data_IF_431650023685
#
_entry.id   IF_431650023685
#
_cell.length_a   1.000
_cell.length_b   1.000
_cell.length_c   1.000
_cell.angle_alpha   90.00
_cell.angle_beta   90.00
_cell.angle_gamma   90.00
#
_symmetry.space_group_name_H-M   'P 1'
#
loop_
_entity.id
_entity.type
_entity.pdbx_description
1 polymer ?
#
# COMPACT_ATOMS: atom_id res chain seq x y z
N UNK A 1 12.83 20.63 -39.35
CA UNK A 1 11.44 21.63 -39.39
C UNK A 1 10.83 20.55 -38.37
N UNK A 2 10.16 21.50 -37.21
CA UNK A 2 9.36 20.70 -36.02
C UNK A 2 7.53 20.45 -36.43
N UNK A 3 7.35 19.32 -36.19
CA UNK A 3 5.95 19.19 -36.71
C UNK A 3 5.20 19.81 -34.85
N UNK A 4 4.78 20.54 -35.70
CA UNK A 4 3.82 21.30 -34.72
C UNK A 4 2.33 20.73 -34.39
N UNK A 5 2.33 19.75 -33.50
CA UNK A 5 1.00 19.09 -33.09
C UNK A 5 -0.20 20.09 -32.31
N UNK A 6 -1.29 20.29 -32.90
CA UNK A 6 -2.36 20.68 -32.30
C UNK A 6 -3.41 19.71 -31.53
N UNK A 7 -2.71 20.02 -30.31
CA UNK A 7 -3.96 19.27 -29.11
C UNK A 7 -5.23 19.99 -29.07
N UNK A 8 -6.73 19.40 -29.02
CA UNK A 8 -7.98 20.74 -28.49
C UNK A 8 -8.08 20.16 -27.31
N UNK A 9 -8.57 20.37 -26.36
CA UNK A 9 -8.60 20.35 -24.96
C UNK A 9 -9.74 20.49 -24.96
N UNK A 10 -11.08 20.01 -24.17
CA UNK A 10 -12.04 20.37 -23.74
C UNK A 10 -11.88 20.62 -21.94
N UNK A 11 -12.51 21.64 -21.07
CA UNK A 11 -11.86 22.45 -20.29
C UNK A 11 -13.70 22.44 -19.55
N UNK A 12 -13.83 21.37 -18.53
CA UNK A 12 -14.67 21.22 -18.32
C UNK A 12 -14.65 21.70 -16.89
N UNK A 13 -15.52 22.76 -16.31
CA UNK A 13 -15.69 23.75 -14.91
C UNK A 13 -15.90 22.29 -14.42
N UNK A 14 -15.71 22.33 -12.77
CA UNK A 14 -15.75 21.62 -12.08
C UNK A 14 -15.15 22.10 -10.87
N UNK A 15 -16.21 21.67 -9.83
CA UNK A 15 -15.82 22.37 -8.58
C UNK A 15 -15.15 21.69 -7.54
N UNK A 16 -13.85 21.21 -7.06
CA UNK A 16 -13.45 20.63 -6.63
C UNK A 16 -12.47 21.04 -5.81
N UNK A 17 -13.82 21.69 -4.75
CA UNK A 17 -13.44 21.96 -3.30
C UNK A 17 -13.88 20.92 -2.62
N UNK A 18 -14.85 20.28 -2.66
CA UNK A 18 -14.84 18.56 -2.24
C UNK A 18 -14.91 17.89 -3.53
N UNK A 19 -14.17 17.16 -3.11
CA UNK A 19 -13.81 15.77 -4.13
C UNK A 19 -13.10 14.78 -3.02
N UNK A 20 -13.26 13.35 -4.27
CA UNK A 20 -12.53 11.82 -3.58
C UNK A 20 -11.27 11.73 -4.32
N UNK A 21 -10.04 11.32 -3.39
CA UNK A 21 -9.04 11.04 -4.27
C UNK A 21 -8.88 9.41 -3.92
N UNK A 22 -9.22 8.09 -4.54
CA UNK A 22 -8.58 7.24 -5.01
C UNK A 22 -7.29 6.91 -4.98
N UNK A 23 -6.87 6.07 -4.16
CA UNK A 23 -5.34 6.07 -3.66
C UNK A 23 -5.11 4.43 -4.11
N UNK A 24 -4.32 4.27 -5.62
CA UNK A 24 -3.59 2.79 -5.38
C UNK A 24 -2.26 2.93 -5.48
N UNK A 25 -1.59 1.69 -5.36
CA UNK A 25 0.05 1.59 -5.45
C UNK A 25 0.17 -0.04 -5.93
N UNK A 26 1.32 0.04 -6.57
CA UNK A 26 2.10 -1.38 -6.80
C UNK A 26 1.27 -2.29 -7.39
N UNK A 27 0.43 -1.52 -9.01
CA UNK A 27 0.05 -2.36 -9.48
C UNK A 27 0.85 -3.73 -10.15
N UNK A 28 2.04 -3.63 -10.53
CA UNK A 28 3.38 -4.37 -11.08
C UNK A 28 2.11 -5.13 -12.19
N UNK A 29 1.71 -5.11 -13.56
CA UNK A 29 0.96 -5.37 -14.31
C UNK A 29 2.11 -5.81 -15.60
N UNK A 30 1.83 -7.39 -15.78
CA UNK A 30 2.64 -7.67 -16.72
C UNK A 30 2.57 -8.55 -17.81
N UNK A 31 0.88 -8.54 -17.86
CA UNK A 31 0.69 -9.51 -18.54
C UNK A 31 0.79 -10.63 -18.70
N UNK A 32 0.71 -11.24 -16.87
CA UNK A 32 1.15 -12.28 -16.51
C UNK A 32 0.04 -12.78 -15.64
N UNK A 33 -0.24 -14.31 -16.06
CA UNK A 33 -0.93 -15.41 -15.45
C UNK A 33 -2.82 -14.17 -15.37
N UNK A 34 -3.21 -13.91 -14.48
CA UNK A 34 -3.70 -13.34 -14.15
C UNK A 34 -4.26 -11.76 -13.61
N UNK A 35 -3.35 -10.86 -13.94
CA UNK A 35 -3.03 -9.57 -13.08
C UNK A 35 -4.03 -8.09 -14.09
N UNK A 36 -4.22 -9.11 -15.37
CA UNK A 36 -4.93 -7.65 -15.94
C UNK A 36 -6.31 -7.82 -15.33
N UNK A 37 -6.64 -9.24 -15.75
CA UNK A 37 -8.01 -9.78 -15.56
C UNK A 37 -8.29 -9.05 -13.86
N UNK A 38 -7.28 -9.35 -13.02
CA UNK A 38 -7.77 -8.72 -11.64
C UNK A 38 -7.95 -7.94 -11.21
N UNK A 39 -6.54 -7.09 -12.19
CA UNK A 39 -6.97 -5.92 -11.91
C UNK A 39 -8.54 -5.28 -12.47
N UNK A 40 -8.68 -5.28 -13.45
CA UNK A 40 -10.09 -4.81 -14.54
C UNK A 40 -10.90 -5.03 -13.21
N UNK A 41 -11.13 -7.21 -13.08
CA UNK A 41 -12.34 -7.20 -12.18
C UNK A 41 -12.73 -6.47 -10.52
N UNK A 42 -11.47 -6.22 -10.25
CA UNK A 42 -11.43 -5.65 -8.94
C UNK A 42 -11.33 -4.26 -8.54
N UNK A 43 -10.19 -3.80 -8.79
CA UNK A 43 -9.31 -2.05 -9.06
C UNK A 43 -10.10 -1.13 -9.62
N UNK A 44 -10.43 -1.70 -11.22
CA UNK A 44 -10.60 -0.53 -11.94
C UNK A 44 -12.17 -0.51 -11.65
N UNK A 45 -13.15 -2.14 -11.72
CA UNK A 45 -14.48 -1.84 -11.31
C UNK A 45 -15.20 -0.98 -10.29
N UNK A 46 -14.33 -1.75 -9.08
CA UNK A 46 -14.90 -1.10 -8.03
C UNK A 46 -14.38 0.67 -7.90
N UNK A 47 -13.39 1.19 -8.44
CA UNK A 47 -13.14 2.57 -8.63
C UNK A 47 -14.25 3.60 -9.46
N UNK A 48 -14.36 2.61 -10.09
CA UNK A 48 -15.27 3.40 -11.65
C UNK A 48 -17.15 3.32 -10.91
N UNK A 49 -17.42 2.31 -10.50
CA UNK A 49 -18.51 1.91 -9.70
C UNK A 49 -18.90 3.21 -8.68
N UNK A 50 -17.70 3.50 -7.82
CA UNK A 50 -17.21 4.40 -6.96
C UNK A 50 -17.67 5.63 -7.33
N UNK A 51 -16.79 6.40 -8.33
CA UNK A 51 -17.45 7.10 -8.92
C UNK A 51 -18.34 7.74 -9.83
N UNK A 52 -18.86 6.69 -10.52
CA UNK A 52 -20.33 6.92 -11.36
C UNK A 52 -21.36 6.94 -10.41
N UNK A 53 -21.16 6.52 -8.46
CA UNK A 53 -21.98 7.23 -8.00
C UNK A 53 -22.04 8.15 -6.99
N UNK A 54 -20.65 8.65 -7.19
CA UNK A 54 -19.87 10.21 -6.69
C UNK A 54 -20.86 11.25 -7.08
N UNK A 55 -21.07 12.23 -5.98
CA UNK A 55 -21.87 13.31 -6.06
C UNK A 55 -20.64 14.53 -6.49
N UNK A 56 -19.55 14.20 -6.06
CA UNK A 56 -18.31 15.28 -6.36
C UNK A 56 -17.31 14.54 -7.12
N UNK A 57 -16.62 15.51 -7.37
CA UNK A 57 -15.59 15.29 -8.42
C UNK A 57 -14.32 13.70 -7.69
N UNK A 58 -13.82 12.77 -8.48
CA UNK A 58 -13.50 11.72 -8.06
C UNK A 58 -12.16 11.39 -9.01
N UNK A 59 -11.29 11.63 -8.19
CA UNK A 59 -9.75 11.33 -8.78
C UNK A 59 -8.74 9.94 -8.53
N UNK A 60 -8.38 9.45 -9.08
CA UNK A 60 -7.11 8.58 -8.67
C UNK A 60 -5.77 8.92 -9.09
N UNK A 61 -5.23 8.43 -7.69
CA UNK A 61 -3.14 8.85 -7.85
C UNK A 61 -3.01 7.12 -7.60
N UNK A 62 -2.13 7.03 -8.42
CA UNK A 62 -1.01 6.17 -8.40
C UNK A 62 0.18 6.38 -7.90
N UNK A 63 0.86 5.83 -6.96
CA UNK A 63 1.89 6.27 -5.82
C UNK A 63 3.32 4.97 -6.10
N UNK A 64 2.74 4.38 -7.95
CA UNK A 64 4.06 4.12 -8.57
C UNK A 64 4.25 2.59 -8.50
N UNK A 65 4.80 1.65 -9.55
CA UNK A 65 5.23 0.56 -9.95
C UNK A 65 3.72 0.61 -10.26
N UNK A 66 3.28 1.06 -11.79
CA UNK A 66 2.09 0.55 -12.66
C UNK A 66 2.61 -0.75 -13.29
N UNK A 67 3.59 -0.83 -13.37
CA UNK A 67 3.92 -2.18 -14.52
C UNK A 67 5.48 -2.57 -13.78
N UNK A 68 5.32 -4.07 -14.10
CA UNK A 68 6.33 -5.03 -13.79
C UNK A 68 8.02 -4.99 -14.47
N UNK A 69 8.77 -3.91 -14.43
CA UNK A 69 9.75 -3.30 -15.30
C UNK A 69 10.70 -5.20 -15.78
N UNK A 70 10.64 -6.02 -14.69
CA UNK A 70 11.41 -7.50 -15.26
C UNK A 70 11.19 -8.02 -16.97
N UNK A 71 9.42 -7.89 -16.61
CA UNK A 71 8.96 -8.41 -17.79
C UNK A 71 8.56 -7.64 -19.14
N UNK A 72 9.35 -6.25 -18.94
CA UNK A 72 8.37 -5.21 -20.29
C UNK A 72 8.22 -5.99 -21.43
N UNK A 73 10.54 -6.40 -21.39
CA UNK A 73 10.45 -7.21 -22.92
C UNK A 73 9.69 -8.06 -23.01
N UNK A 74 10.06 -9.45 -22.41
CA UNK A 74 9.64 -10.78 -22.06
C UNK A 74 8.34 -11.10 -22.47
N UNK A 75 7.02 -10.01 -22.10
CA UNK A 75 5.97 -9.86 -21.91
C UNK A 75 5.17 -9.24 -23.10
N UNK A 76 5.89 -8.29 -23.60
CA UNK A 76 5.92 -6.81 -24.27
C UNK A 76 4.84 -6.45 -23.80
N UNK A 77 5.12 -5.78 -22.08
CA UNK A 77 3.81 -4.58 -21.41
C UNK A 77 4.60 -4.17 -20.26
N UNK A 78 4.40 -2.69 -21.03
CA UNK A 78 5.23 -1.43 -20.31
C UNK A 78 4.25 -0.41 -20.32
N UNK A 79 4.44 0.75 -19.72
CA UNK A 79 3.77 1.96 -19.70
C UNK A 79 2.94 2.13 -20.49
N UNK A 80 3.25 2.27 -21.86
CA UNK A 80 2.02 2.85 -23.39
C UNK A 80 1.61 1.58 -23.32
N UNK A 81 1.65 0.50 -22.83
CA UNK A 81 0.36 -0.61 -23.10
C UNK A 81 -0.65 -0.35 -21.61
N UNK A 82 0.14 -0.53 -20.67
CA UNK A 82 -0.88 -0.03 -19.54
C UNK A 82 -1.62 1.67 -19.72
N UNK A 83 -0.90 2.69 -20.53
CA UNK A 83 -2.19 3.70 -20.32
C UNK A 83 -3.15 2.77 -21.41
N UNK A 84 -2.66 2.64 -22.60
CA UNK A 84 -3.70 2.00 -23.54
C UNK A 84 -4.23 1.02 -22.88
N UNK A 85 -4.57 -0.11 -22.43
CA UNK A 85 -5.23 -0.44 -21.33
C UNK A 85 -6.44 -0.02 -20.70
N UNK A 86 -5.68 0.78 -19.85
CA UNK A 86 -6.87 1.64 -19.55
C UNK A 86 -7.88 2.25 -19.87
N UNK A 87 -7.52 3.03 -21.22
CA UNK A 87 -8.45 3.62 -22.50
C UNK A 87 -9.48 2.37 -23.17
N UNK A 88 -8.43 1.40 -23.01
CA UNK A 88 -9.66 0.59 -23.96
C UNK A 88 -10.58 -0.56 -23.08
N UNK A 89 -10.07 -0.25 -21.72
CA UNK A 89 -11.06 -0.77 -21.14
C UNK A 89 -12.33 0.17 -20.22
N UNK A 90 -12.09 1.54 -21.03
CA UNK A 90 -13.26 2.49 -20.68
C UNK A 90 -13.05 3.07 -19.22
N UNK A 91 -11.52 3.24 -18.40
CA UNK A 91 -11.76 3.75 -17.63
C UNK A 91 -11.72 5.44 -17.08
N UNK A 92 -13.03 5.92 -16.94
CA UNK A 92 -12.60 7.35 -17.03
C UNK A 92 -12.50 8.22 -15.75
N UNK A 93 -12.06 7.70 -14.92
CA UNK A 93 -11.56 8.06 -13.71
C UNK A 93 -10.40 9.28 -14.19
N UNK A 94 -9.90 10.17 -13.57
CA UNK A 94 -8.39 11.12 -14.08
C UNK A 94 -7.95 10.38 -13.21
N UNK A 95 -6.61 10.26 -13.43
CA UNK A 95 -5.40 9.28 -12.70
C UNK A 95 -4.27 10.58 -12.94
N UNK A 96 -3.36 10.78 -11.49
CA UNK A 96 -2.58 11.04 -11.34
C UNK A 96 -1.07 10.38 -11.10
N UNK A 97 -0.46 9.92 -11.32
CA UNK A 97 0.66 9.07 -11.62
C UNK A 97 1.93 9.63 -10.96
N UNK A 98 2.64 9.05 -9.77
CA UNK A 98 4.15 8.82 -9.12
C UNK A 98 4.80 8.17 -9.85
N UNK A 99 5.94 8.17 -9.89
CA UNK A 99 6.66 7.24 -10.50
C UNK A 99 7.35 5.82 -9.55
N UNK A 100 7.27 4.83 -9.84
CA UNK A 100 7.90 3.97 -8.90
C UNK A 100 9.08 3.17 -9.42
N UNK A 101 10.06 2.09 -8.74
CA UNK A 101 11.32 2.32 -9.04
C UNK A 101 11.12 0.77 -10.28
N UNK A 102 9.89 0.43 -10.39
CA UNK A 102 9.72 -0.86 -11.73
C UNK A 102 9.08 0.27 -12.92
N UNK A 103 8.97 1.31 -12.96
CA UNK A 103 8.79 2.04 -14.09
C UNK A 103 9.70 2.49 -14.49
N UNK A 104 10.60 2.04 -14.52
CA UNK A 104 12.06 2.40 -15.09
C UNK A 104 12.38 1.24 -16.07
N UNK A 105 13.38 1.80 -17.07
CA UNK A 105 13.85 0.92 -18.40
C UNK A 105 14.53 0.30 -17.97
N UNK A 106 14.91 -1.14 -17.54
CA UNK A 106 15.32 -2.47 -16.61
C UNK A 106 16.84 -2.55 -18.18
N UNK A 107 16.79 -1.96 -19.36
CA UNK A 107 17.56 -2.24 -20.33
C UNK A 107 18.98 -0.95 -19.95
N UNK A 108 18.35 -0.08 -19.67
CA UNK A 108 19.35 1.04 -19.83
C UNK A 108 19.50 1.54 -18.51
N UNK A 109 21.34 2.17 -17.99
CA UNK A 109 21.03 2.66 -17.28
C UNK A 109 21.50 3.92 -16.69
N UNK A 110 21.27 4.86 -15.27
CA UNK A 110 21.26 6.04 -15.11
C UNK A 110 20.31 6.45 -15.37
N UNK A 111 19.74 7.44 -14.53
CA UNK A 111 17.91 7.97 -13.83
C UNK A 111 17.56 8.47 -15.10
N UNK A 112 18.44 9.82 -15.69
CA UNK A 112 17.59 10.19 -16.81
C UNK A 112 16.91 9.11 -18.04
N UNK A 113 18.17 8.72 -18.31
CA UNK A 113 17.92 7.62 -19.69
C UNK A 113 16.21 6.79 -19.07
N UNK A 114 16.36 6.10 -17.82
CA UNK A 114 15.87 5.00 -17.39
C UNK A 114 14.38 5.42 -17.09
N UNK A 115 14.03 6.96 -17.20
CA UNK A 115 12.33 7.77 -17.05
C UNK A 115 12.09 8.03 -18.21
N UNK A 116 12.95 7.72 -19.00
CA UNK A 116 12.33 8.22 -19.92
C UNK A 116 10.96 7.92 -21.08
N UNK A 117 10.86 6.41 -20.96
CA UNK A 117 9.52 6.06 -21.19
C UNK A 117 8.42 6.14 -20.10
N UNK A 118 8.52 6.42 -19.11
CA UNK A 118 7.64 7.28 -18.11
C UNK A 118 7.46 8.76 -18.39
N UNK A 119 8.46 9.29 -18.58
CA UNK A 119 8.03 10.95 -19.03
C UNK A 119 6.98 10.88 -20.33
N UNK A 120 7.47 10.57 -21.93
CA UNK A 120 6.55 10.23 -22.49
C UNK A 120 5.24 9.60 -22.45
N UNK A 121 4.79 8.89 -21.90
CA UNK A 121 3.64 7.86 -21.91
C UNK A 121 2.72 8.54 -20.61
N UNK A 122 3.23 8.91 -19.43
CA UNK A 122 1.95 9.50 -18.68
C UNK A 122 2.11 11.14 -18.03
N UNK A 123 3.43 11.19 -18.47
CA UNK A 123 3.91 13.04 -17.86
C UNK A 123 4.80 13.22 -17.14
N UNK A 124 5.23 14.06 -16.96
CA UNK A 124 6.55 14.57 -15.88
C UNK A 124 6.77 13.92 -14.69
N UNK A 125 7.61 13.83 -14.00
CA UNK A 125 7.67 12.45 -13.02
C UNK A 125 8.03 13.29 -11.56
N UNK A 126 8.00 14.85 -11.77
CA UNK A 126 7.20 15.53 -10.46
C UNK A 126 6.60 17.00 -11.39
N UNK A 127 5.78 16.87 -10.27
CA UNK A 127 4.60 18.10 -10.52
C UNK A 127 3.92 18.24 -9.41
N UNK A 128 3.03 19.70 -9.35
CA UNK A 128 1.96 20.06 -8.63
C UNK A 128 0.87 20.36 -9.05
N UNK A 129 -0.58 20.80 -8.60
CA UNK A 129 -1.59 20.62 -9.03
C UNK A 129 -2.59 20.78 -7.51
N UNK A 130 -3.54 21.76 -8.02
CA UNK A 130 -4.30 21.99 -6.80
C UNK A 130 -6.12 21.37 -7.03
N UNK A 131 -6.46 20.66 -5.79
CA UNK A 131 -8.09 20.54 -5.81
C UNK A 131 -8.26 21.23 -5.00
N UNK A 132 -9.68 21.98 -5.13
CA UNK A 132 -9.91 23.14 -4.75
C UNK A 132 -8.91 23.86 -3.34
N UNK A 133 -8.77 23.77 -2.02
CA UNK A 133 -8.08 24.47 -1.42
C UNK A 133 -7.05 23.67 -0.89
N UNK A 134 -6.79 22.41 -1.59
CA UNK A 134 -5.59 21.09 -1.22
C UNK A 134 -4.69 21.28 -1.78
N UNK A 135 -3.42 21.58 -2.06
CA UNK A 135 -2.00 21.69 -2.36
C UNK A 135 -1.78 19.83 -2.92
N UNK A 136 -1.43 19.30 -4.17
CA UNK A 136 -0.95 18.48 -4.24
C UNK A 136 0.42 18.11 -4.76
N UNK A 137 1.64 17.32 -4.61
CA UNK A 137 2.65 17.40 -5.01
C UNK A 137 3.32 15.87 -5.16
N UNK A 138 3.63 15.57 -6.76
CA UNK A 138 4.33 14.85 -6.82
C UNK A 138 5.46 14.42 -7.10
N UNK A 139 6.19 13.40 -6.40
CA UNK A 139 7.55 13.39 -6.39
C UNK A 139 8.22 12.43 -6.98
N UNK A 140 9.58 12.80 -7.68
CA UNK A 140 10.23 11.21 -8.06
C UNK A 140 11.29 10.78 -7.03
N UNK A 141 10.94 9.99 -6.34
CA UNK A 141 12.44 9.29 -5.22
C UNK A 141 13.30 8.09 -5.70
N UNK A 142 13.41 7.91 -6.72
CA UNK A 142 13.52 6.44 -7.44
C UNK A 142 15.01 7.26 -8.22
N UNK A 143 16.05 7.00 -8.12
CA UNK A 143 17.16 7.40 -8.61
C UNK A 143 17.96 6.34 -9.03
N UNK A 144 17.86 5.99 -10.32
CA UNK A 144 17.81 4.71 -10.93
C UNK A 144 19.14 4.58 -11.61
N UNK A 145 20.10 3.71 -11.01
CA UNK A 145 21.43 3.17 -11.15
C UNK A 145 21.05 2.34 -12.28
N UNK A 146 20.75 1.11 -12.11
CA UNK A 146 20.92 -0.22 -12.99
C UNK A 146 22.21 -0.57 -13.57
N UNK A 147 22.86 -1.40 -12.81
CA UNK A 147 24.48 -1.55 -13.26
C UNK A 147 24.35 -2.37 -14.11
N UNK A 148 24.74 -2.50 -15.17
CA UNK A 148 25.01 -3.42 -15.92
C UNK A 148 23.60 -3.85 -17.28
N UNK A 149 22.92 -2.90 -17.47
CA UNK A 149 21.47 -2.84 -18.32
C UNK A 149 22.03 -1.95 -19.59
N UNK A 150 21.53 -2.90 -20.18
CA UNK A 150 22.01 -2.05 -21.66
C UNK A 150 21.09 -2.72 -22.86
N UNK A 151 20.99 -2.46 -23.88
CA UNK A 151 19.96 -3.12 -25.40
C UNK A 151 20.30 -4.17 -25.09
N UNK A 152 18.94 -4.99 -24.47
CA UNK A 152 18.65 -6.30 -24.68
C UNK A 152 19.19 -7.19 -23.55
N UNK A 153 19.61 -6.65 -22.49
CA UNK A 153 20.08 -6.67 -21.31
C UNK A 153 19.68 -6.10 -20.01
N UNK A 154 18.79 -7.19 -19.45
CA UNK A 154 18.62 -6.56 -17.96
C UNK A 154 19.78 -6.60 -17.22
N UNK A 155 19.78 -5.08 -16.49
CA UNK A 155 20.64 -4.49 -15.43
C UNK A 155 19.99 -5.58 -13.93
N UNK A 156 21.03 -4.49 -13.27
CA UNK A 156 20.48 -5.09 -12.05
C UNK A 156 19.22 -4.50 -10.94
N UNK A 157 19.41 -3.56 -11.82
CA UNK A 157 17.52 -2.86 -11.47
C UNK A 157 17.79 -2.45 -10.05
N UNK A 158 19.09 -1.96 -9.44
CA UNK A 158 19.48 -1.08 -8.33
C UNK A 158 19.00 0.41 -8.49
N UNK A 159 18.90 1.24 -7.41
CA UNK A 159 18.17 2.59 -7.36
C UNK A 159 18.82 3.14 -5.94
N UNK A 160 18.88 4.21 -5.84
CA UNK A 160 19.01 5.04 -4.41
C UNK A 160 17.60 5.70 -4.27
N UNK A 161 17.09 5.82 -2.75
CA UNK A 161 16.29 6.67 -2.58
C UNK A 161 16.42 7.72 -2.05
N UNK A 162 15.97 8.67 -3.09
CA UNK A 162 16.35 9.81 -2.84
C UNK A 162 15.81 10.60 -3.53
N UNK A 163 15.08 11.63 -3.44
CA UNK A 163 14.59 12.88 -4.26
C UNK A 163 15.93 14.30 -4.70
N UNK A 164 16.17 14.07 -5.98
CA UNK A 164 16.86 14.88 -6.87
C UNK A 164 16.97 16.40 -6.18
N UNK A 165 18.49 17.29 -5.91
CA UNK A 165 18.44 18.39 -5.64
C UNK A 165 18.00 19.11 -6.68
N UNK A 166 17.61 19.17 -7.50
CA UNK A 166 16.43 19.39 -8.77
C UNK A 166 14.82 20.03 -8.00
N UNK A 167 14.72 18.40 -7.92
CA UNK A 167 13.27 18.37 -7.56
C UNK A 167 13.04 19.03 -5.80
N UNK A 168 14.17 19.12 -5.40
CA UNK A 168 13.94 19.89 -4.25
C UNK A 168 14.48 21.34 -4.22
N UNK A 169 14.89 21.39 -5.38
CA UNK A 169 14.72 22.95 -5.08
C UNK A 169 13.91 23.75 -5.48
N UNK A 170 13.23 22.74 -6.97
CA UNK A 170 11.97 23.13 -7.49
C UNK A 170 10.76 23.14 -6.33
N UNK A 171 10.55 22.05 -5.51
CA UNK A 171 9.54 22.08 -4.25
C UNK A 171 9.48 23.10 -3.46
N UNK A 172 10.66 24.24 -2.88
CA UNK A 172 11.04 24.99 -2.45
C UNK A 172 10.58 25.83 -2.64
N UNK A 173 10.67 26.32 -3.97
CA UNK A 173 9.80 27.60 -4.53
C UNK A 173 8.46 27.17 -5.07
N UNK A 174 8.01 25.51 -5.14
CA UNK A 174 6.64 25.37 -5.11
C UNK A 174 5.86 25.61 -3.89
N UNK A 175 6.28 25.20 -2.80
CA UNK A 175 5.70 25.32 -1.97
C UNK A 175 5.99 26.85 -1.11
N UNK A 176 6.62 27.51 -1.74
CA UNK A 176 6.51 28.86 -1.17
C UNK A 176 5.41 29.66 -1.63
N UNK A 177 5.03 29.41 -2.85
CA UNK A 177 3.73 30.26 -3.73
C UNK A 177 2.42 29.96 -3.36
N UNK A 178 2.47 28.77 -2.41
CA UNK A 178 1.54 28.66 -1.97
C UNK A 178 1.04 29.47 -0.45
N UNK A 179 -0.16 29.83 -0.66
CA UNK A 179 -0.21 31.08 0.23
C UNK A 179 -0.79 30.46 1.76
N UNK A 180 -1.89 30.24 1.65
CA UNK A 180 -2.65 29.22 2.65
C UNK A 180 -2.18 28.02 3.20
N UNK A 181 -1.13 28.22 4.07
CA UNK A 181 -0.24 27.00 4.71
C UNK A 181 -1.54 26.42 5.70
N UNK A 182 -2.34 26.73 5.99
CA UNK A 182 -3.35 26.19 6.74
C UNK A 182 -3.96 25.18 6.43
N UNK A 183 -4.23 24.84 4.90
CA UNK A 183 -4.64 24.02 3.87
C UNK A 183 -3.89 22.51 4.08
N UNK A 184 -4.76 21.66 4.14
CA UNK A 184 -3.88 20.61 4.29
C UNK A 184 -2.62 20.19 2.66
N UNK A 185 -1.08 19.68 2.75
CA UNK A 185 -0.58 19.41 2.13
C UNK A 185 -0.64 17.68 1.59
N UNK A 186 -0.47 17.54 0.62
CA UNK A 186 -0.42 16.24 0.21
C UNK A 186 0.30 16.02 -1.08
N UNK A 187 1.78 15.32 -0.18
CA UNK A 187 2.62 14.77 -1.15
C UNK A 187 2.99 13.68 -1.41
N UNK A 188 3.16 13.29 -2.60
CA UNK A 188 3.09 11.59 -2.78
C UNK A 188 4.62 11.22 -3.65
N UNK A 189 5.23 10.32 -3.35
CA UNK A 189 6.47 9.89 -3.63
C UNK A 189 5.82 8.18 -3.84
N UNK A 190 6.90 7.63 -4.14
CA UNK A 190 6.79 5.92 -4.09
C UNK A 190 7.39 5.35 -3.38
N UNK A 191 8.66 5.68 -2.52
CA UNK A 191 9.22 5.23 -1.42
C UNK A 191 8.94 5.44 0.10
N UNK A 192 8.61 4.81 1.07
CA UNK A 192 8.21 5.30 2.19
C UNK A 192 9.59 6.29 3.19
N UNK A 193 8.80 7.59 3.64
CA UNK A 193 9.66 8.20 4.51
C UNK A 193 10.18 7.87 5.63
N UNK A 194 8.75 6.79 6.41
CA UNK A 194 9.24 6.34 7.34
C UNK A 194 8.57 4.75 7.40
N UNK A 195 8.64 3.91 8.49
CA UNK A 195 8.95 2.50 8.63
C UNK A 195 8.63 2.40 10.19
N UNK A 196 7.03 1.83 10.36
CA UNK A 196 7.13 0.98 12.04
C UNK A 196 7.32 -0.49 11.97
N UNK A 197 7.22 -1.07 10.83
CA UNK A 197 7.51 -2.97 11.27
C UNK A 197 8.80 -3.16 11.81
N UNK A 198 8.77 -2.92 13.02
CA UNK A 198 9.57 -3.45 14.17
C UNK A 198 9.25 -3.68 15.98
N UNK A 199 9.51 -4.53 16.28
CA UNK A 199 8.84 -5.00 17.82
C UNK A 199 8.71 -3.36 19.05
N UNK A 200 9.30 -2.23 18.77
CA UNK A 200 8.94 -1.08 19.23
C UNK A 200 7.70 -0.40 19.04
N UNK A 201 7.50 -0.73 17.41
CA UNK A 201 6.14 0.39 16.85
C UNK A 201 7.05 1.50 16.29
N UNK A 202 8.32 1.56 16.74
CA UNK A 202 8.55 3.11 16.40
C UNK A 202 8.90 3.45 14.62
N UNK A 203 8.41 4.69 14.97
CA UNK A 203 8.97 5.25 13.17
C UNK A 203 10.17 5.35 12.89
N UNK A 204 11.11 4.60 12.02
CA UNK A 204 12.42 4.97 11.38
C UNK A 204 12.67 5.59 10.02
N UNK A 205 13.25 6.83 10.04
CA UNK A 205 13.77 6.77 8.78
C UNK A 205 14.25 5.90 7.46
N UNK A 206 13.87 6.01 6.43
CA UNK A 206 14.05 5.46 5.31
C UNK A 206 14.79 5.65 4.84
N UNK A 207 14.77 7.33 3.76
CA UNK A 207 15.16 7.94 2.98
C UNK A 207 16.62 8.79 3.56
N UNK A 208 18.05 8.25 3.39
CA UNK A 208 19.00 8.90 4.84
C UNK A 208 19.68 9.93 3.95
N UNK A 209 19.66 10.49 2.72
CA UNK A 209 20.10 11.63 2.39
C UNK A 209 20.35 13.17 3.18
N UNK A 210 21.02 13.59 2.93
CA UNK A 210 20.92 14.70 3.58
C UNK A 210 19.94 15.97 2.45
N UNK A 211 20.25 15.41 1.63
CA UNK A 211 20.02 17.05 0.36
C UNK A 211 18.37 16.77 0.08
N UNK A 212 18.12 15.74 0.06
CA UNK A 212 16.61 15.17 -0.62
C UNK A 212 15.71 14.04 0.05
N UNK A 213 16.05 13.16 1.15
CA UNK A 213 15.89 12.05 1.75
C UNK A 213 14.71 12.39 3.18
N UNK A 214 14.39 12.13 4.04
CA UNK A 214 13.40 11.81 4.94
C UNK A 214 13.26 13.01 5.81
N UNK A 215 15.11 13.75 6.56
CA UNK A 215 15.17 14.86 7.10
C UNK A 215 14.41 15.88 5.94
N UNK A 216 14.98 16.07 4.73
CA UNK A 216 15.22 17.53 3.86
C UNK A 216 13.81 17.87 3.37
N UNK A 217 12.92 16.30 3.32
CA UNK A 217 11.30 16.54 3.34
C UNK A 217 10.57 17.13 4.53
N UNK A 218 10.93 16.47 5.71
CA UNK A 218 10.23 16.77 6.71
C UNK A 218 10.32 18.34 6.64
N UNK A 219 11.57 18.66 6.66
CA UNK A 219 12.08 20.08 6.72
C UNK A 219 11.48 21.17 5.76
N UNK A 220 11.27 20.57 4.01
CA UNK A 220 10.58 21.23 3.53
C UNK A 220 8.95 21.78 3.76
N UNK A 221 8.07 20.76 4.41
CA UNK A 221 6.70 20.96 4.66
C UNK A 221 6.50 21.37 5.75
N UNK A 222 7.99 21.97 6.89
CA UNK A 222 7.19 22.07 8.28
C UNK A 222 6.60 23.54 8.19
N UNK A 223 6.56 24.77 7.54
CA UNK A 223 5.35 25.85 8.12
C UNK A 223 4.01 24.88 7.38
N UNK A 224 3.49 23.93 7.19
CA UNK A 224 1.73 23.53 6.60
C UNK A 224 1.40 23.12 8.05
N UNK A 225 0.31 23.23 8.47
CA UNK A 225 -0.16 23.13 9.53
C UNK A 225 -1.16 21.57 9.62
N UNK A 226 -1.24 20.85 8.09
CA UNK A 226 -1.82 19.71 7.93
C UNK A 226 -0.69 19.04 6.83
N UNK A 227 -0.19 17.82 6.70
CA UNK A 227 0.67 17.18 5.45
C UNK A 227 0.53 15.61 5.84
N UNK A 228 0.07 15.18 4.43
CA UNK A 228 -0.30 13.53 4.39
C UNK A 228 0.76 13.30 3.08
N UNK A 229 2.03 12.72 3.35
CA UNK A 229 2.65 11.78 2.87
C UNK A 229 1.66 10.12 2.16
N UNK A 230 2.02 10.18 1.01
CA UNK A 230 1.12 8.94 0.00
C UNK A 230 2.45 8.33 -0.35
N UNK A 231 2.59 7.17 -0.09
CA UNK A 231 3.38 6.26 -0.46
C UNK A 231 3.15 4.91 -0.87
N UNK A 232 3.70 4.01 -1.38
CA UNK A 232 3.63 2.74 -1.46
C UNK A 232 4.73 1.68 -1.61
N UNK A 233 5.58 0.92 -2.54
CA UNK A 233 6.61 0.36 -2.47
C UNK A 233 6.82 -1.04 -1.54
N UNK A 234 6.62 -1.19 -0.26
CA UNK A 234 6.25 -2.32 0.79
C UNK A 234 5.49 -2.84 0.64
N UNK A 235 4.23 -2.70 -0.24
CA UNK A 235 3.58 -3.53 0.11
C UNK A 235 2.93 -3.88 1.21
N UNK A 236 2.65 -3.36 2.35
CA UNK A 236 2.62 -3.66 3.65
C UNK A 236 1.70 -1.99 3.61
N UNK A 237 0.32 -2.21 4.33
CA UNK A 237 -1.04 -1.28 4.79
C UNK A 237 -0.27 -0.68 6.30
N UNK A 238 0.35 0.48 6.02
CA UNK A 238 0.56 1.01 6.95
C UNK A 238 0.49 2.73 7.15
N UNK A 239 0.19 3.19 8.72
CA UNK A 239 -0.47 4.61 8.81
C UNK A 239 0.43 5.18 9.86
N UNK A 240 1.34 6.20 10.05
CA UNK A 240 2.25 6.60 10.91
C UNK A 240 1.88 7.77 11.30
N UNK A 241 1.58 8.33 12.22
CA UNK A 241 1.50 9.82 12.57
C UNK A 241 2.69 10.05 13.13
N UNK A 242 3.55 11.06 12.83
CA UNK A 242 5.00 11.31 12.77
C UNK A 242 5.16 12.26 13.86
N UNK A 243 4.15 13.19 13.57
CA UNK A 243 3.77 14.08 14.61
C UNK A 243 2.51 15.34 14.27
N UNK A 244 2.17 15.74 15.28
CA UNK A 244 0.89 16.73 15.13
C UNK A 244 0.35 17.39 14.17
N UNK A 245 1.18 17.25 12.71
CA UNK A 245 0.83 17.76 12.08
C UNK A 245 1.33 16.83 10.23
N UNK A 246 2.08 16.22 11.07
CA UNK A 246 2.42 15.19 9.64
C UNK A 246 1.98 13.35 9.93
N UNK A 247 1.64 13.02 9.02
CA UNK A 247 0.81 11.96 8.89
C UNK A 247 1.48 10.96 7.18
N UNK A 248 2.05 9.95 7.74
CA UNK A 248 2.81 9.28 6.24
C UNK A 248 1.55 7.39 6.20
N UNK A 249 0.71 7.75 5.09
CA UNK A 249 -0.29 6.44 4.42
C UNK A 249 0.53 5.80 3.49
N UNK A 250 1.96 4.79 4.15
CA UNK A 250 1.97 3.62 3.49
C UNK A 250 0.71 2.56 2.83
N UNK A 251 0.48 2.87 1.50
CA UNK A 251 -0.57 1.76 0.72
C UNK A 251 -0.67 0.50 0.36
N UNK A 252 -1.34 -0.35 0.82
CA UNK A 252 -0.94 -1.63 0.76
C UNK A 252 -1.28 -1.95 -1.11
N UNK A 253 -0.58 -2.89 -1.35
CA UNK A 253 -0.32 -3.14 -2.85
C UNK A 253 -1.69 -3.32 -3.45
N UNK A 254 -1.90 -3.50 -4.72
CA UNK A 254 -3.52 -3.38 -5.26
C UNK A 254 -3.01 -4.60 -6.28
N UNK A 255 -1.80 -4.98 -6.59
CA UNK A 255 -1.27 -6.54 -7.20
C UNK A 255 -1.23 -7.52 -5.91
N UNK A 256 -1.46 -7.19 -4.67
CA UNK A 256 -1.92 -8.59 -3.38
C UNK A 256 -0.60 -8.64 -3.43
N UNK A 257 -0.26 -9.98 -2.81
CA UNK A 257 1.37 -10.49 -3.18
C UNK A 257 1.89 -10.86 -4.61
N UNK A 258 2.09 -9.72 -5.31
CA UNK A 258 2.43 -9.85 -6.85
C UNK A 258 1.77 -10.72 -7.61
N UNK A 259 0.24 -10.82 -7.02
CA UNK A 259 -0.55 -11.34 -8.23
C UNK A 259 -0.82 -12.93 -7.74
N UNK A 260 -0.10 -13.25 -6.58
CA UNK A 260 0.44 -14.60 -6.68
C UNK A 260 -0.52 -15.09 -5.59
N UNK A 261 -1.01 -14.67 -4.51
CA UNK A 261 -1.41 -14.57 -3.34
C UNK A 261 -3.30 -15.57 -3.70
N UNK A 262 -3.50 -14.79 -4.79
CA UNK A 262 -5.15 -15.49 -5.62
C UNK A 262 -4.69 -16.61 -6.44
N UNK A 263 -3.32 -16.67 -6.92
CA UNK A 263 -2.74 -18.33 -7.58
C UNK A 263 -2.56 -19.12 -6.75
N UNK A 264 -2.08 -19.04 -5.49
CA UNK A 264 -2.22 -20.63 -4.25
C UNK A 264 -3.16 -20.88 -3.11
N UNK A 265 -4.04 -19.15 -3.35
CA UNK A 265 -5.41 -19.22 -2.91
C UNK A 265 -6.45 -18.51 -3.33
N UNK A 266 -7.77 -18.61 -3.27
CA UNK A 266 -8.46 -17.70 -3.81
C UNK A 266 -8.59 -16.56 -2.78
N UNK A 267 -7.13 -15.44 -2.52
CA UNK A 267 -6.97 -14.48 -1.67
C UNK A 267 -6.24 -13.53 -1.77
N UNK A 268 -7.14 -12.60 -2.18
CA UNK A 268 -6.14 -11.17 -2.80
C UNK A 268 -5.75 -10.50 -1.32
N UNK A 269 -4.64 -11.20 -0.89
CA UNK A 269 -3.90 -10.17 0.61
C UNK A 269 -2.33 -10.01 0.08
N UNK A 270 -2.34 -9.13 0.84
CA UNK A 270 -0.58 -8.52 0.88
C UNK A 270 0.12 -9.96 2.01
N UNK A 271 1.85 -9.41 2.12
CA UNK A 271 2.22 -9.94 2.55
C UNK A 271 1.76 -9.33 4.23
N UNK A 272 1.84 -8.66 4.82
CA UNK A 272 1.06 -8.18 6.41
C UNK A 272 -0.10 -8.76 6.61
N UNK A 273 -1.09 -9.67 5.28
CA UNK A 273 -2.16 -9.75 5.47
C UNK A 273 -3.51 -9.05 5.59
N UNK A 274 -3.18 -7.91 5.52
CA UNK A 274 -4.21 -6.29 4.76
C UNK A 274 -4.84 -7.20 3.64
N UNK A 275 -5.52 -7.11 3.09
CA UNK A 275 -6.61 -7.30 1.90
C UNK A 275 -5.67 -6.52 1.06
N UNK A 276 -5.49 -6.66 -0.46
CA UNK A 276 -5.14 -6.05 -1.40
C UNK A 276 -6.18 -5.06 -1.83
N UNK A 277 -5.55 -3.54 -2.05
CA UNK A 277 -6.69 -2.52 -1.98
C UNK A 277 -6.32 -1.16 -2.08
N UNK A 278 -7.36 -0.11 -1.86
CA UNK A 278 -6.52 1.18 -2.03
C UNK A 278 -7.31 2.25 -1.22
N UNK A 279 -6.88 3.20 -0.65
CA UNK A 279 -7.17 4.38 0.06
C UNK A 279 -8.32 5.09 -0.55
N UNK A 280 -9.02 5.98 0.48
CA UNK A 280 -10.23 6.69 -0.07
C UNK A 280 -9.96 7.87 0.69
N UNK A 281 -9.51 8.90 -0.20
CA UNK A 281 -9.37 10.37 0.78
C UNK A 281 -10.41 10.97 0.51
N UNK A 282 -11.65 11.58 1.41
CA UNK A 282 -12.86 12.54 1.15
C UNK A 282 -11.88 13.85 1.46
N UNK A 283 -12.25 14.79 0.79
CA UNK A 283 -11.98 16.10 0.91
C UNK A 283 -13.01 16.58 1.03
N UNK A 284 -13.33 17.96 2.30
CA UNK A 284 -14.53 18.89 2.16
C UNK A 284 -13.95 19.99 2.98
N UNK A 285 -13.56 20.52 1.55
CA UNK A 285 -12.69 22.02 1.72
C UNK A 285 -11.57 21.79 2.24
N UNK A 286 -10.88 21.62 3.34
CA UNK A 286 -9.80 21.36 4.66
C UNK A 286 -9.69 20.30 4.90
N UNK A 287 -11.24 19.64 5.17
CA UNK A 287 -11.05 18.84 5.91
C UNK A 287 -10.73 17.02 5.01
N UNK A 288 -9.46 16.96 6.13
CA UNK A 288 -9.07 15.22 5.30
C UNK A 288 -9.41 14.21 6.27
N UNK A 289 -10.60 13.14 5.43
CA UNK A 289 -10.54 11.81 5.90
C UNK A 289 -10.06 10.93 5.01
N UNK A 290 -9.91 9.99 5.57
CA UNK A 290 -9.27 8.47 5.12
C UNK A 290 -9.70 7.33 5.44
N UNK A 291 -10.00 6.44 4.60
CA UNK A 291 -10.46 4.91 4.76
C UNK A 291 -9.79 3.72 3.61
N UNK A 292 -10.03 2.99 4.19
CA UNK A 292 -8.91 1.69 3.27
C UNK A 292 -9.73 1.18 2.87
N UNK A 293 -9.77 0.64 1.65
CA UNK A 293 -11.31 -0.47 0.78
C UNK A 293 -10.62 -1.78 0.09
N UNK A 294 -10.78 -2.88 1.17
CA UNK A 294 -10.24 -3.95 0.47
C UNK A 294 -10.81 -4.36 -1.06
N UNK A 295 -9.99 -4.73 -2.18
CA UNK A 295 -11.01 -5.51 -3.15
C UNK A 295 -11.63 -6.35 -3.02
N UNK A 296 -12.86 -6.77 -3.42
CA UNK A 296 -13.74 -7.87 -3.24
C UNK A 296 -14.29 -7.71 -1.96
N UNK A 297 -14.11 -6.58 -0.83
CA UNK A 297 -14.31 -6.57 0.72
C UNK A 297 -15.43 -5.69 0.66
N UNK A 298 -16.47 -5.56 1.53
CA UNK A 298 -17.29 -4.36 2.22
C UNK A 298 -16.30 -3.32 2.61
N UNK A 299 -16.68 -2.16 2.51
CA UNK A 299 -16.69 -0.76 3.14
C UNK A 299 -16.05 -1.01 4.14
N UNK A 300 -16.95 -1.78 5.27
CA UNK A 300 -16.96 -1.77 6.59
C UNK A 300 -15.81 -3.01 6.96
N UNK A 301 -15.18 -4.05 6.04
CA UNK A 301 -14.33 -4.75 6.62
C UNK A 301 -13.07 -4.50 6.93
N UNK A 302 -12.44 -4.11 8.03
CA UNK A 302 -11.25 -2.89 8.35
C UNK A 302 -10.40 -3.86 8.89
N UNK A 303 -11.19 -4.82 9.59
CA UNK A 303 -9.90 -5.91 10.60
C UNK A 303 -10.37 -7.50 10.05
N UNK A 304 -9.64 -8.42 10.86
CA UNK A 304 -9.55 -9.61 10.89
C UNK A 304 -9.43 -10.44 11.92
N UNK A 305 -9.76 -11.29 12.46
CA UNK A 305 -9.62 -12.31 13.88
C UNK A 305 -9.45 -13.48 13.45
N UNK A 306 -8.44 -14.27 14.17
CA UNK A 306 -7.93 -15.27 14.28
C UNK A 306 -7.80 -16.25 15.77
N UNK A 307 -9.03 -17.37 16.10
CA UNK A 307 -8.91 -17.81 17.07
C UNK A 307 -7.10 -19.14 16.89
N UNK A 308 -6.63 -18.68 17.63
CA UNK A 308 -5.04 -19.24 17.60
C UNK A 308 -5.47 -21.04 18.00
N UNK A 309 -6.04 -21.13 18.90
CA UNK A 309 -6.62 -22.48 19.06
C UNK A 309 -6.65 -23.65 17.82
N UNK A 310 -7.80 -23.18 16.62
CA UNK A 310 -8.02 -23.47 15.44
C UNK A 310 -6.73 -23.61 14.34
N UNK A 311 -6.43 -22.13 14.13
CA UNK A 311 -5.11 -22.19 13.40
C UNK A 311 -3.87 -22.87 13.59
N UNK A 312 -3.65 -23.55 15.11
CA UNK A 312 -2.65 -24.06 15.42
C UNK A 312 -2.88 -25.46 15.12
N UNK A 313 -3.95 -26.12 14.63
CA UNK A 313 -4.26 -27.48 13.61
C UNK A 313 -3.96 -27.22 12.29
N UNK A 314 -4.03 -26.59 11.50
CA UNK A 314 -2.90 -26.32 9.91
C UNK A 314 -1.74 -26.45 10.11
N UNK A 315 -1.04 -26.23 11.19
CA UNK A 315 0.77 -25.92 11.17
C UNK A 315 1.25 -27.23 11.93
N UNK A 316 0.37 -28.34 12.23
CA UNK A 316 0.89 -29.79 12.41
C UNK A 316 2.19 -30.19 10.93
N UNK A 317 2.78 -29.85 10.70
CA UNK A 317 3.49 -30.19 9.77
C UNK A 317 4.46 -30.14 9.30
N UNK A 318 5.25 -30.88 8.57
CA UNK A 318 6.77 -31.16 8.60
C UNK A 318 7.40 -29.64 7.75
N UNK A 319 6.44 -28.96 6.78
CA UNK A 319 6.61 -28.26 5.57
C UNK A 319 6.67 -26.89 6.79
N UNK A 320 5.53 -26.22 7.56
CA UNK A 320 5.97 -25.86 8.71
C UNK A 320 6.84 -25.30 9.26
N UNK A 321 7.27 -26.47 9.56
CA UNK A 321 8.58 -26.12 10.57
C UNK A 321 9.66 -26.08 9.26
N UNK A 322 10.38 -26.37 8.42
CA UNK A 322 10.76 -25.94 7.29
C UNK A 322 10.73 -24.28 6.92
N UNK A 323 9.57 -24.04 7.11
CA UNK A 323 9.32 -22.31 6.75
C UNK A 323 9.81 -21.04 7.49
N UNK A 324 9.69 -22.30 8.98
CA UNK A 324 10.09 -21.32 10.48
C UNK A 324 11.63 -21.53 10.33
N UNK A 325 12.30 -22.25 9.71
CA UNK A 325 14.06 -22.63 9.65
C UNK A 325 13.81 -21.30 7.98
N UNK A 326 12.96 -21.30 7.71
CA UNK A 326 13.50 -20.55 6.30
C UNK A 326 13.45 -18.76 6.99
N UNK A 327 12.35 -18.42 7.97
CA UNK A 327 12.13 -17.16 8.88
C UNK A 327 13.26 -17.27 9.61
N UNK A 328 14.22 -17.96 10.04
CA UNK A 328 14.91 -17.51 11.57
C UNK A 328 16.36 -16.71 10.66
N UNK A 329 16.20 -16.99 9.68
CA UNK A 329 17.33 -15.67 8.97
C UNK A 329 16.72 -14.63 8.72
N UNK A 330 15.92 -13.79 8.98
CA UNK A 330 15.01 -12.60 8.40
C UNK A 330 14.77 -11.67 9.65
N UNK A 331 15.06 -10.70 9.78
CA UNK A 331 14.90 -9.52 10.89
C UNK A 331 13.68 -9.58 11.27
N UNK A 332 12.19 -9.58 10.03
CA UNK A 332 11.31 -9.78 10.41
C UNK A 332 10.49 -10.88 10.83
N UNK A 333 10.67 -11.92 11.50
CA UNK A 333 10.69 -12.93 11.17
C UNK A 333 8.91 -13.68 12.26
N UNK A 334 9.00 -12.59 13.30
CA UNK A 334 7.64 -13.14 14.40
C UNK A 334 7.78 -14.17 14.84
N UNK A 335 6.77 -14.73 15.70
CA UNK A 335 6.56 -15.50 16.82
C UNK A 335 6.20 -17.59 16.11
N UNK A 336 6.42 -18.27 16.38
CA UNK A 336 6.48 -19.51 16.05
C UNK A 336 4.74 -18.97 16.62
N UNK A 337 3.71 -19.90 15.83
CA UNK A 337 2.63 -20.15 16.19
C UNK A 337 1.96 -21.23 17.28
N UNK A 338 2.95 -21.94 17.15
CA UNK A 338 2.62 -23.30 17.64
C UNK A 338 2.94 -23.07 19.22
N UNK A 339 3.62 -22.14 19.52
CA UNK A 339 4.09 -21.73 21.10
C UNK A 339 3.14 -20.21 21.21
N UNK A 340 2.12 -19.71 20.86
CA UNK A 340 1.72 -19.17 21.17
C UNK A 340 0.47 -19.90 22.44
N UNK A 341 -0.06 -18.65 23.14
CA UNK A 341 -0.51 -19.52 24.58
C UNK A 341 -2.23 -19.89 23.97
N UNK A 342 -2.54 -20.44 25.18
CA UNK A 342 -3.88 -21.58 24.75
C UNK A 342 -5.04 -20.07 24.91
N UNK A 343 -6.06 -20.19 24.05
CA UNK A 343 -7.12 -19.36 24.01
C UNK A 343 -6.97 -17.91 23.59
N UNK A 344 -5.85 -17.50 22.83
CA UNK A 344 -5.42 -16.11 22.24
C UNK A 344 -5.75 -16.08 21.18
N UNK A 345 -6.57 -14.97 20.91
CA UNK A 345 -7.01 -14.53 19.29
C UNK A 345 -6.14 -13.29 19.11
N UNK A 346 -5.61 -13.81 17.52
CA UNK A 346 -5.43 -12.28 16.88
C UNK A 346 -6.09 -11.75 16.31
N UNK A 347 -6.00 -9.95 16.31
CA UNK A 347 -6.60 -9.38 15.50
C UNK A 347 -5.93 -8.46 14.33
N UNK A 348 -5.99 -8.24 13.39
CA UNK A 348 -5.20 -7.87 12.35
C UNK A 348 -6.05 -6.64 11.95
N UNK A 349 -5.66 -5.36 11.85
CA UNK A 349 -6.61 -4.16 12.06
C UNK A 349 -5.83 -2.92 10.95
N UNK A 350 -5.98 -3.42 9.50
CA UNK A 350 -5.23 -2.60 8.31
C UNK A 350 -5.98 -1.51 8.51
N UNK A 351 -4.77 -0.09 7.93
CA UNK A 351 -5.11 1.40 8.02
C UNK A 351 -5.06 1.75 9.45
N UNK A 352 -4.76 0.76 10.61
CA UNK A 352 -4.34 1.41 11.75
C UNK A 352 -3.18 2.46 12.14
N UNK A 353 -3.24 3.61 13.09
CA UNK A 353 -2.80 4.38 13.76
C UNK A 353 -3.47 4.74 14.98
N UNK A 354 -2.57 5.47 16.04
CA UNK A 354 -2.35 5.20 17.51
C UNK A 354 -3.50 6.04 17.99
N UNK A 355 -4.22 6.68 16.91
CA UNK A 355 -5.75 6.74 17.70
C UNK A 355 -6.92 6.75 17.29
N UNK A 356 -6.67 4.80 16.83
CA UNK A 356 -7.55 4.08 16.71
C UNK A 356 -8.27 3.26 17.58
N UNK A 357 -8.79 3.07 18.71
CA UNK A 357 -9.17 2.09 19.22
C UNK A 357 -9.53 0.74 19.23
N UNK A 358 -8.55 -0.33 19.88
CA UNK A 358 -9.17 -2.03 19.82
C UNK A 358 -9.34 -2.15 21.19
N UNK A 359 -10.75 -2.50 21.14
CA UNK A 359 -11.22 -2.88 22.49
C UNK A 359 -12.22 -4.29 22.41
N UNK A 360 -12.20 -5.44 22.78
CA UNK A 360 -12.39 -6.74 23.07
C UNK A 360 -13.25 -7.05 24.72
N UNK A 361 -14.41 -7.62 24.57
CA UNK A 361 -15.22 -8.03 25.66
C UNK A 361 -15.86 -9.57 25.92
N UNK A 362 -15.89 -9.87 26.92
CA UNK A 362 -15.76 -11.16 27.15
C UNK A 362 -16.57 -11.48 28.10
N UNK A 363 -17.93 -11.51 28.51
CA UNK A 363 -19.16 -11.57 28.77
C UNK A 363 -19.77 -10.13 29.51
N UNK A 364 -19.26 -9.43 28.75
CA UNK A 364 -19.57 -7.64 29.06
C UNK A 364 -18.46 -7.06 29.42
N UNK A 365 -17.45 -8.30 30.28
CA UNK A 365 -16.26 -7.52 30.74
C UNK A 365 -14.94 -7.51 29.89
N UNK A 366 -14.40 -6.30 30.32
CA UNK A 366 -13.22 -5.82 29.00
C UNK A 366 -11.99 -6.82 29.48
N UNK A 367 -11.48 -7.14 27.70
CA UNK A 367 -10.35 -8.07 28.38
C UNK A 367 -8.66 -7.14 27.86
N UNK A 368 -7.96 -7.29 28.39
CA UNK A 368 -5.93 -6.63 28.51
C UNK A 368 -5.95 -7.11 26.69
N UNK A 369 -6.34 -5.89 25.84
CA UNK A 369 -5.61 -6.32 24.59
C UNK A 369 -4.07 -5.28 24.39
N UNK A 370 -3.28 -6.57 23.22
CA UNK A 370 -2.15 -6.06 23.44
C UNK A 370 -1.62 -5.79 21.76
N UNK A 371 -1.19 -4.78 21.61
CA UNK A 371 -0.57 -4.93 20.27
C UNK A 371 0.98 -5.61 20.02
N UNK A 372 0.81 -6.83 19.00
CA UNK A 372 1.95 -7.00 18.88
C UNK A 372 2.67 -7.32 17.37
N UNK A 373 3.87 -7.83 17.56
CA UNK A 373 4.42 -7.51 16.54
C UNK A 373 4.80 -9.49 15.83
N UNK A 374 3.88 -9.28 14.71
CA UNK A 374 3.71 -10.74 14.52
C UNK A 374 3.41 -11.18 13.07
N UNK A 375 3.24 -12.33 12.38
CA UNK A 375 2.88 -12.40 10.84
C UNK A 375 1.20 -12.55 10.61
N UNK A 376 0.77 -12.03 10.11
CA UNK A 376 -0.80 -12.77 9.97
C UNK A 376 -1.18 -14.19 9.28
N UNK A 377 -1.39 -14.79 10.25
CA UNK A 377 -1.71 -15.92 10.04
C UNK A 377 -2.60 -16.48 8.78
N UNK A 378 -3.42 -16.19 8.05
CA UNK A 378 -4.18 -16.33 6.83
C UNK A 378 -2.70 -16.22 5.86
N UNK A 379 -1.91 -15.13 5.74
CA UNK A 379 -1.14 -15.31 4.56
C UNK A 379 -0.06 -16.07 4.46
N UNK A 380 0.51 -16.96 5.75
CA UNK A 380 1.27 -17.71 6.50
C UNK A 380 0.84 -18.83 5.74
N UNK A 381 -0.30 -19.04 6.39
CA UNK A 381 -0.64 -20.91 5.73
C UNK A 381 -1.43 -20.53 4.50
N UNK A 382 -1.79 -19.72 3.58
CA UNK A 382 -2.65 -19.90 2.57
C UNK A 382 -1.22 -19.90 1.29
N UNK A 383 -0.44 -18.75 1.58
CA UNK A 383 0.36 -18.19 0.79
C UNK A 383 2.11 -19.09 1.26
N UNK A 384 2.98 -19.03 2.22
CA UNK A 384 4.25 -19.36 2.64
C UNK A 384 3.98 -20.97 2.29
N UNK A 385 3.18 -21.43 3.39
CA UNK A 385 2.90 -22.70 3.09
C UNK A 385 3.28 -23.65 1.45
N UNK A 386 2.00 -22.91 1.13
CA UNK A 386 2.08 -23.66 -0.49
C UNK A 386 3.28 -23.55 -1.23
N UNK A 387 3.91 -22.71 -1.09
CA UNK A 387 4.74 -21.95 -1.79
C UNK A 387 6.03 -23.10 -1.23
N UNK A 388 6.33 -23.22 -0.01
CA UNK A 388 7.33 -24.40 0.28
C UNK A 388 7.10 -25.74 -0.40
N UNK A 389 5.61 -26.23 -0.08
CA UNK A 389 5.25 -27.40 -0.51
C UNK A 389 5.77 -27.44 -2.19
N UNK A 390 5.41 -26.60 -2.61
CA UNK A 390 5.97 -26.42 -4.25
C UNK A 390 7.00 -26.20 -4.89
N UNK A 391 7.91 -25.88 -3.15
CA UNK A 391 10.16 -26.23 -3.97
C UNK A 391 9.85 -24.46 -4.17
N UNK A 392 9.35 -23.57 -4.16
CA UNK A 392 9.60 -22.14 -4.26
C UNK A 392 10.45 -21.80 -3.21
N UNK A 393 11.20 -21.00 -3.17
CA UNK A 393 12.21 -20.66 -2.53
C UNK A 393 11.66 -19.27 -2.04
N UNK A 394 11.48 -19.13 -0.47
CA UNK A 394 11.03 -18.08 0.26
C UNK A 394 12.01 -16.45 -0.30
N UNK A 395 11.59 -15.96 -1.03
CA UNK A 395 12.26 -14.45 -1.29
C UNK A 395 11.13 -13.72 -0.26
N UNK A 396 12.53 -12.75 0.14
CA UNK A 396 12.17 -12.05 1.62
C UNK A 396 11.15 -11.01 0.71
N UNK A 397 10.55 -10.45 -0.41
CA UNK A 397 9.68 -9.93 -0.71
C UNK A 397 8.48 -10.64 -0.76
N UNK A 398 8.64 -11.78 -0.87
CA UNK A 398 6.83 -12.19 -0.97
C UNK A 398 6.66 -13.01 0.40
N UNK A 399 7.87 -13.47 1.26
CA UNK A 399 7.13 -14.08 2.49
C UNK A 399 6.22 -12.81 3.59
N UNK A 400 5.11 -14.02 3.85
CA UNK A 400 4.58 -12.93 5.32
C UNK A 400 5.50 -12.31 5.77
N UNK A 401 5.38 -11.09 6.61
CA UNK A 401 6.04 -10.03 7.42
C UNK A 401 5.65 -9.74 8.38
N UNK A 402 5.94 -9.93 9.68
CA UNK A 402 5.57 -9.07 10.85
C UNK A 402 4.42 -7.62 10.57
N UNK A 403 3.64 -7.48 11.09
CA UNK A 403 3.08 -6.28 10.57
C UNK A 403 3.04 -5.16 12.12
N UNK A 404 2.74 -3.78 12.04
CA UNK A 404 2.78 -2.60 13.22
C UNK A 404 1.39 -2.72 13.93
N UNK A 405 0.61 -3.16 12.78
CA UNK A 405 -1.41 -3.14 12.97
C UNK A 405 -1.81 -5.02 13.95
N UNK A 406 -1.33 -5.82 14.06
CA UNK A 406 -1.33 -7.15 14.84
C UNK A 406 -1.96 -6.93 16.18
N UNK A 407 -2.63 -7.14 16.52
CA UNK A 407 -3.15 -7.34 18.15
C UNK A 407 -3.58 -8.50 18.78
N UNK A 408 -3.47 -8.83 19.72
CA UNK A 408 -3.65 -9.85 20.76
C UNK A 408 -4.66 -9.85 21.69
N UNK A 409 -5.09 -10.88 22.55
CA UNK A 409 -6.16 -11.51 23.36
C UNK A 409 -6.01 -12.50 23.78
N UNK A 410 -6.20 -12.77 25.09
CA UNK A 410 -6.22 -13.61 25.73
C UNK A 410 -7.87 -14.17 26.51
N UNK A 411 -8.70 -14.85 25.49
CA UNK A 411 -9.91 -15.46 26.44
C UNK A 411 -9.98 -16.35 27.74
N UNK A 412 -11.09 -16.24 29.00
CA UNK A 412 -11.14 -17.32 29.62
C UNK A 412 -11.32 -19.00 28.89
N UNK A 413 -11.39 -19.20 28.05
CA UNK A 413 -12.51 -20.83 27.41
C UNK A 413 -11.90 -20.38 26.23
N UNK A 414 -11.77 -22.08 25.53
CA UNK A 414 -11.96 -22.11 24.31
C UNK A 414 -13.06 -21.82 23.33
N UNK A 415 -14.30 -21.83 24.18
CA UNK A 415 -15.53 -21.70 23.51
C UNK A 415 -15.66 -20.04 23.98
N UNK A 416 -15.79 -19.43 24.57
CA UNK A 416 -16.39 -18.36 25.24
C UNK A 416 -16.54 -16.84 23.71
N UNK A 417 -17.59 -16.98 23.91
CA UNK A 417 -17.72 -15.59 22.90
C UNK A 417 -17.21 -14.22 23.05
N UNK A 418 -16.73 -13.48 22.23
CA UNK A 418 -16.35 -12.34 22.13
C UNK A 418 -16.63 -11.19 21.32
N UNK A 419 -16.55 -10.25 21.94
CA UNK A 419 -17.41 -9.14 21.23
C UNK A 419 -16.31 -7.86 21.10
N UNK A 420 -15.58 -8.25 19.45
CA UNK A 420 -14.84 -6.94 19.23
C UNK A 420 -15.03 -6.06 18.49
N UNK A 421 -14.27 -4.86 19.04
CA UNK A 421 -14.54 -3.40 18.65
C UNK A 421 -13.76 -2.35 18.09
N UNK A 422 -13.47 -1.92 17.28
CA UNK A 422 -12.68 -1.21 16.67
C UNK A 422 -13.21 -0.01 15.85
N UNK A 423 -12.79 1.20 16.23
CA UNK A 423 -13.05 2.26 16.20
C UNK A 423 -12.02 3.12 15.71
N UNK A 424 -11.76 4.04 14.29
CA UNK A 424 -10.95 4.93 13.83
C UNK A 424 -10.94 6.27 14.30
N UNK A 425 -10.05 6.83 14.14
CA UNK A 425 -9.77 8.23 14.04
C UNK A 425 -11.19 9.12 14.11
N UNK A 426 -11.78 8.81 13.14
CA UNK A 426 -13.13 9.80 12.71
C UNK A 426 -14.54 9.28 13.38
N UNK A 427 -14.33 7.93 14.22
CA UNK A 427 -15.60 7.54 15.24
C UNK A 427 -15.74 6.18 14.57
N UNK A 428 -15.79 6.22 13.35
CA UNK A 428 -16.81 4.58 12.54
C UNK A 428 -16.33 3.42 13.28
N UNK A 429 -16.83 3.00 13.66
CA UNK A 429 -16.95 1.71 14.30
C UNK A 429 -17.13 0.29 13.52
N UNK A 430 -16.58 -0.43 13.67
CA UNK A 430 -16.22 -2.04 13.14
C UNK A 430 -16.30 -2.86 14.07
N UNK A 431 -17.20 -3.50 14.46
CA UNK A 431 -17.86 -4.84 14.96
C UNK A 431 -17.69 -6.46 14.39
N UNK A 432 -17.09 -7.02 15.35
CA UNK A 432 -17.53 -8.65 15.55
C UNK A 432 -17.84 -9.06 16.36
N UNK A 433 -18.46 -10.25 16.43
CA UNK A 433 -19.32 -11.07 17.37
C UNK A 433 -18.61 -12.26 17.00
N UNK A 434 -17.87 -13.22 17.62
CA UNK A 434 -16.51 -13.53 17.62
C UNK A 434 -16.57 -15.10 18.16
N UNK A 435 -18.06 -15.68 17.69
CA UNK A 435 -18.11 -17.09 18.14
C UNK A 435 -17.16 -18.32 18.07
N UNK A 436 -16.47 -18.93 19.26
CA UNK A 436 -15.76 -20.06 19.58
C UNK A 436 -15.57 -21.52 19.36
N UNK A 437 -15.30 -22.34 19.09
CA UNK A 437 -14.02 -22.42 18.30
C UNK A 437 -14.43 -21.67 16.99
N UNK A 438 -13.80 -20.34 16.43
CA UNK A 438 -13.96 -19.92 15.40
C UNK A 438 -13.09 -20.72 14.01
N UNK A 439 -13.33 -21.43 13.12
CA UNK A 439 -13.21 -21.84 12.25
C UNK A 439 -11.82 -21.00 11.23
N UNK A 440 -10.82 -21.90 10.87
CA UNK A 440 -9.93 -21.35 9.94
C UNK A 440 -10.31 -21.21 8.71
N UNK A 441 -10.27 -20.36 8.37
CA UNK A 441 -11.17 -20.08 6.23
C UNK A 441 -9.80 -20.04 5.78
N UNK A 442 -9.43 -21.09 5.02
CA UNK A 442 -8.23 -21.06 3.89
C UNK A 442 -8.85 -20.26 2.79
N UNK A 443 -10.24 -20.19 2.51
CA UNK A 443 -11.18 -20.21 0.88
C UNK A 443 -12.12 -19.13 1.50
N UNK A 444 -12.28 -18.11 0.60
CA UNK A 444 -13.71 -17.56 -0.13
C UNK A 444 -14.60 -17.83 -0.08
N UNK A 445 -14.82 -19.19 -0.62
CA UNK A 445 -15.89 -20.33 -1.16
C UNK A 445 -16.46 -21.39 -0.18
#
# INVERSE_FOLDING_TARGET
>A
AGVCEKHNFELVEADTENHVMLVGADLHLADKQNDLRNFKNGFIAETQAFADASSVPVFCLMAGDMTWDRYWYDRNFRLPHYRQWLSRNGYSVPVFHAMGNHDNDPYVQGDAPGQLSYCRTLGPNYYSFNLGKVHYVVLDDIDWINTGGSDGVLGSRDYNRVVSLAQMTWLAEDLAAVEDKTAPLVVCLHVQLYENYNASFANTAKMPSATGGTGALMNAVRDFSEVHFITGHTHHNSTMVINDKVIEHNTAAVCETWWWSTFFSDRAICVDGSPAGYGIYTVNSTDVKWSYKGIGEPAGYQFRTYDMNTVKKHLDNSTYKALLAQYASRDNKGDDYGKVGDNVVYINVWNYDPAWKVEVREDGSPLEVKRVFDRDPLHTITFDIPRVEAKYEANADWASCCSSHMFSVTASSPVSELEITVTDRFGNVYSERMKRPKAFVKTSK
#
